data_IF_326551129676
#
_entry.id   IF_326551129676
#
_cell.length_a   1.000
_cell.length_b   1.000
_cell.length_c   1.000
_cell.angle_alpha   90.00
_cell.angle_beta   90.00
_cell.angle_gamma   90.00
#
_symmetry.space_group_name_H-M   'P 1'
#
loop_
_entity.id
_entity.type
_entity.pdbx_description
1 polymer ?
#
# COMPACT_ATOMS: atom_id res chain seq x y z
N UNK A 1 -11.74 -14.85 14.92
CA UNK A 1 -11.21 -16.54 15.80
C UNK A 1 -9.89 -16.51 16.78
N UNK A 2 -9.95 -17.17 17.67
CA UNK A 2 -8.96 -17.29 18.64
C UNK A 2 -7.50 -18.00 17.78
N UNK A 3 -6.45 -17.74 18.71
CA UNK A 3 -5.04 -18.05 18.18
C UNK A 3 -4.48 -19.51 17.95
N UNK A 4 -5.65 -19.94 19.42
CA UNK A 4 -5.14 -21.41 19.59
C UNK A 4 -6.29 -22.42 19.06
N UNK A 5 -7.58 -21.45 18.47
CA UNK A 5 -8.09 -22.76 17.84
C UNK A 5 -7.92 -22.59 15.74
N UNK A 6 -6.96 -21.91 15.54
CA UNK A 6 -6.35 -22.13 14.58
C UNK A 6 -5.38 -22.60 14.87
N UNK A 7 -4.54 -22.97 15.48
CA UNK A 7 -3.39 -24.20 16.01
C UNK A 7 -3.50 -25.75 15.87
N UNK A 8 -4.92 -25.64 16.65
CA UNK A 8 -5.96 -26.92 16.79
C UNK A 8 -6.34 -27.24 15.76
N UNK A 9 -6.94 -26.63 15.02
CA UNK A 9 -7.39 -26.92 12.96
C UNK A 9 -6.27 -27.29 12.59
N UNK A 10 -5.61 -26.48 12.48
CA UNK A 10 -4.33 -26.95 12.05
C UNK A 10 -3.75 -28.24 12.05
N UNK A 11 -3.41 -28.37 13.47
CA UNK A 11 -2.94 -29.87 14.08
C UNK A 11 -3.67 -31.00 13.30
N UNK A 12 -5.06 -30.67 13.72
CA UNK A 12 -6.28 -31.77 13.48
C UNK A 12 -6.00 -32.19 12.08
N UNK A 13 -6.10 -31.30 11.35
CA UNK A 13 -6.21 -31.16 9.59
C UNK A 13 -5.02 -32.30 9.29
N UNK A 14 -3.79 -31.68 9.76
CA UNK A 14 -2.86 -32.76 9.46
C UNK A 14 -2.68 -33.75 9.99
N UNK A 15 -3.15 -34.12 11.07
CA UNK A 15 -2.80 -35.85 11.78
C UNK A 15 -4.21 -36.59 10.78
N UNK A 16 -5.45 -35.81 10.55
CA UNK A 16 -5.98 -36.45 9.48
C UNK A 16 -5.32 -37.09 8.13
N UNK A 17 -4.61 -35.97 7.68
CA UNK A 17 -3.68 -36.05 6.21
C UNK A 17 -2.46 -37.00 6.76
N UNK A 18 -1.77 -38.12 6.99
CA UNK A 18 -0.50 -38.64 7.36
C UNK A 18 0.63 -38.31 6.50
N UNK A 19 0.25 -38.09 5.18
CA UNK A 19 0.96 -38.14 4.33
C UNK A 19 1.40 -36.28 3.80
N UNK A 20 0.39 -35.57 4.68
CA UNK A 20 0.98 -34.15 4.90
C UNK A 20 1.70 -34.01 5.39
N UNK A 21 2.11 -34.53 6.45
CA UNK A 21 2.82 -34.53 8.14
C UNK A 21 3.83 -34.57 7.29
N UNK A 22 4.31 -36.03 6.83
CA UNK A 22 5.29 -36.70 5.98
C UNK A 22 5.95 -35.49 4.85
N UNK A 23 4.90 -35.00 4.27
CA UNK A 23 5.63 -34.45 3.32
C UNK A 23 6.54 -33.25 3.96
N UNK A 24 5.91 -32.95 4.88
CA UNK A 24 6.59 -31.15 5.17
C UNK A 24 7.57 -31.44 5.92
N UNK A 25 8.35 -33.02 6.73
CA UNK A 25 8.71 -33.30 7.35
C UNK A 25 10.53 -33.39 6.39
N UNK A 26 9.68 -34.35 5.17
CA UNK A 26 10.56 -34.44 3.95
C UNK A 26 11.65 -33.27 3.65
N UNK A 27 10.30 -32.32 3.16
CA UNK A 27 10.72 -31.23 2.69
C UNK A 27 11.82 -30.62 3.47
N UNK A 28 11.52 -30.53 5.04
CA UNK A 28 12.64 -29.78 5.93
C UNK A 28 13.75 -30.74 6.26
N UNK A 29 14.19 -32.10 5.59
CA UNK A 29 14.95 -32.78 5.97
C UNK A 29 16.14 -32.62 4.38
N UNK A 30 15.78 -31.92 3.38
CA UNK A 30 16.09 -31.74 2.19
C UNK A 30 16.79 -30.50 2.26
N UNK A 31 16.89 -29.85 3.30
CA UNK A 31 17.71 -28.34 3.31
C UNK A 31 16.26 -27.13 3.32
N UNK A 32 16.84 -26.07 3.82
CA UNK A 32 16.56 -24.86 4.31
C UNK A 32 15.65 -24.47 2.74
N UNK A 33 16.31 -24.15 1.15
CA UNK A 33 15.54 -23.93 0.58
C UNK A 33 14.74 -24.77 -0.03
N UNK A 34 14.57 -26.07 -0.13
CA UNK A 34 13.30 -27.04 -0.35
C UNK A 34 12.12 -26.76 0.32
N UNK A 35 12.32 -26.72 1.65
CA UNK A 35 11.47 -26.39 2.85
C UNK A 35 10.82 -24.99 2.65
N UNK A 36 11.53 -24.08 2.36
CA UNK A 36 11.06 -22.75 1.64
C UNK A 36 10.62 -22.47 0.49
N UNK A 37 10.75 -22.57 -0.27
CA UNK A 37 10.14 -23.30 -1.75
C UNK A 37 8.86 -23.78 -1.60
N UNK A 38 8.35 -25.03 -0.80
CA UNK A 38 7.51 -25.82 -1.03
C UNK A 38 5.99 -24.89 0.14
N UNK A 39 6.81 -24.04 0.93
CA UNK A 39 6.36 -23.17 1.72
C UNK A 39 5.46 -22.06 1.23
N UNK A 40 6.16 -21.63 0.18
CA UNK A 40 5.81 -20.09 -1.44
C UNK A 40 4.86 -20.79 -2.08
N UNK A 41 4.61 -22.08 -2.19
CA UNK A 41 4.19 -22.97 -3.06
C UNK A 41 2.62 -23.25 -1.99
N UNK A 42 2.71 -23.49 -0.92
CA UNK A 42 1.54 -23.61 0.02
C UNK A 42 0.67 -22.10 0.08
N UNK A 43 1.61 -21.06 0.02
CA UNK A 43 1.01 -19.74 0.01
C UNK A 43 0.33 -19.57 -1.35
N UNK A 44 0.77 -19.74 -2.46
CA UNK A 44 0.26 -19.41 -3.57
C UNK A 44 -0.75 -20.10 -3.89
N UNK A 45 -1.00 -21.70 -3.72
CA UNK A 45 -2.43 -22.65 -3.27
C UNK A 45 -3.39 -21.92 -2.19
N UNK A 46 -3.11 -21.29 -1.45
CA UNK A 46 -4.20 -20.44 -0.53
C UNK A 46 -4.47 -21.80 1.02
N UNK A 47 -3.08 -22.78 0.56
CA UNK A 47 -3.55 -24.05 1.66
C UNK A 47 -2.93 -23.44 2.86
N UNK A 48 -4.14 -22.40 3.56
CA UNK A 48 -3.78 -22.23 4.91
C UNK A 48 -3.61 -22.69 5.87
N UNK A 49 -4.50 -23.90 5.79
CA UNK A 49 -3.73 -24.66 7.40
C UNK A 49 -2.66 -25.49 7.54
N UNK A 50 -2.04 -25.74 6.01
CA UNK A 50 -0.66 -25.87 6.23
C UNK A 50 0.48 -24.98 6.59
N UNK A 51 0.14 -23.46 5.62
CA UNK A 51 1.21 -22.56 6.13
C UNK A 51 0.75 -22.17 7.80
N UNK A 52 -0.08 -22.13 8.06
CA UNK A 52 -0.29 -21.75 9.94
C UNK A 52 0.20 -23.08 10.12
N UNK A 53 0.30 -24.31 10.06
CA UNK A 53 1.12 -25.31 10.63
C UNK A 53 2.49 -24.98 10.54
N UNK A 54 3.04 -24.89 8.93
CA UNK A 54 4.40 -24.50 9.33
C UNK A 54 5.14 -23.48 10.00
N UNK A 55 4.14 -22.45 9.83
CA UNK A 55 4.63 -21.22 11.00
C UNK A 55 4.61 -21.56 12.53
N UNK A 56 3.61 -22.28 12.95
CA UNK A 56 3.32 -22.26 14.14
C UNK A 56 3.82 -23.65 14.89
N UNK A 57 4.33 -24.44 14.64
CA UNK A 57 4.24 -25.55 14.62
C UNK A 57 6.06 -26.28 13.98
N UNK A 58 6.75 -25.60 13.20
CA UNK A 58 8.05 -26.52 12.56
C UNK A 58 9.03 -25.52 12.96
N UNK A 59 8.74 -24.18 13.93
CA UNK A 59 10.00 -23.75 14.37
C UNK A 59 10.00 -23.60 16.21
N UNK A 60 11.15 -23.87 16.56
CA UNK A 60 11.23 -23.78 17.92
C UNK A 60 11.22 -22.18 18.58
N UNK A 61 12.28 -21.27 17.91
CA UNK A 61 12.42 -19.84 17.95
C UNK A 61 11.89 -18.99 17.25
N UNK A 62 10.90 -18.16 17.47
CA UNK A 62 10.54 -16.74 17.00
C UNK A 62 10.60 -16.05 15.79
N UNK A 63 12.59 -15.93 16.03
CA UNK A 63 13.25 -15.49 14.92
C UNK A 63 13.71 -16.49 14.36
N UNK A 64 13.56 -17.46 13.96
CA UNK A 64 13.83 -18.18 12.90
C UNK A 64 12.58 -18.89 11.91
N UNK A 65 11.88 -18.52 12.82
CA UNK A 65 10.06 -18.39 12.34
C UNK A 65 10.14 -17.28 11.17
N UNK A 66 10.65 -15.95 12.25
CA UNK A 66 10.07 -14.38 11.31
C UNK A 66 11.19 -14.23 10.14
N UNK A 67 12.93 -15.13 10.32
CA UNK A 67 13.38 -15.06 9.20
C UNK A 67 13.21 -15.63 8.15
N UNK A 68 12.90 -16.92 7.97
CA UNK A 68 12.08 -17.62 7.17
C UNK A 68 10.34 -17.36 6.57
N UNK A 69 9.85 -16.54 7.50
CA UNK A 69 8.86 -16.03 6.71
C UNK A 69 8.68 -14.59 6.20
N UNK A 70 9.75 -14.59 6.43
CA UNK A 70 10.31 -12.87 5.76
C UNK A 70 11.82 -12.88 4.44
N UNK A 71 11.84 -14.55 4.31
CA UNK A 71 12.41 -14.83 3.42
C UNK A 71 11.89 -14.30 1.82
N UNK A 72 12.78 -13.39 0.94
CA UNK A 72 12.31 -13.47 -0.32
C UNK A 72 12.55 -14.75 -1.28
N UNK A 73 11.40 -15.10 -2.24
CA UNK A 73 12.08 -16.13 -3.39
C UNK A 73 13.32 -14.52 -4.31
N UNK A 74 13.70 -15.09 -5.39
CA UNK A 74 14.45 -15.19 -6.57
C UNK A 74 14.07 -13.51 -7.26
N UNK A 75 12.76 -13.51 -7.11
CA UNK A 75 11.84 -12.10 -7.44
C UNK A 75 11.65 -11.06 -6.51
N UNK A 76 12.47 -11.42 -5.10
CA UNK A 76 12.00 -10.35 -3.97
C UNK A 76 10.49 -10.48 -3.66
N UNK A 77 10.05 -11.66 -3.93
CA UNK A 77 8.36 -11.68 -3.46
C UNK A 77 8.55 -12.42 -2.31
N UNK A 78 8.00 -11.94 -0.87
CA UNK A 78 7.87 -12.64 0.21
C UNK A 78 6.79 -13.05 0.27
N UNK A 79 6.32 -14.06 1.05
CA UNK A 79 5.00 -15.28 1.23
C UNK A 79 3.87 -13.78 1.32
N UNK A 80 3.77 -12.88 2.18
CA UNK A 80 3.48 -11.32 2.46
C UNK A 80 2.80 -10.97 1.05
N UNK A 81 3.82 -10.97 -0.08
CA UNK A 81 3.79 -10.56 -1.25
C UNK A 81 2.49 -10.95 -2.09
N UNK A 82 2.75 -12.71 -1.94
CA UNK A 82 1.90 -13.24 -2.61
C UNK A 82 0.62 -13.50 -2.33
N UNK A 83 0.42 -13.44 -0.91
CA UNK A 83 -0.78 -13.21 -0.42
C UNK A 83 -1.53 -12.09 -0.74
N UNK A 84 -0.87 -10.95 -0.59
CA UNK A 84 -1.33 -9.00 -0.77
C UNK A 84 -1.98 -9.97 -2.30
N UNK A 85 -1.42 -9.81 -2.95
CA UNK A 85 -1.75 -10.05 -4.62
C UNK A 85 -2.74 -10.87 -4.82
N UNK A 86 -3.12 -12.17 -4.63
CA UNK A 86 -4.10 -12.99 -4.98
C UNK A 86 -5.54 -12.66 -3.61
N UNK A 87 -5.35 -12.05 -2.95
CA UNK A 87 -6.74 -11.51 -1.94
C UNK A 87 -6.51 -12.48 -0.55
N UNK A 88 -5.76 -13.44 -0.49
CA UNK A 88 -5.97 -14.49 0.68
C UNK A 88 -5.64 -14.17 1.91
N UNK A 89 -6.85 -12.74 2.65
CA UNK A 89 -7.30 -12.47 3.70
C UNK A 89 -6.92 -13.58 4.91
N UNK A 90 -7.34 -14.57 5.04
CA UNK A 90 -6.74 -15.35 5.91
C UNK A 90 -5.11 -15.52 6.05
N UNK A 91 -4.26 -15.72 5.08
CA UNK A 91 -3.04 -15.74 5.42
C UNK A 91 -2.48 -14.38 6.06
N UNK A 92 -2.89 -13.05 5.13
CA UNK A 92 -2.47 -11.87 5.56
C UNK A 92 -3.26 -12.09 7.31
N UNK A 93 -4.12 -11.77 7.88
CA UNK A 93 -4.58 -12.30 8.89
C UNK A 93 -3.57 -12.68 9.64
N UNK A 94 -3.24 -14.12 9.60
CA UNK A 94 -1.90 -14.93 10.18
C UNK A 94 -0.47 -14.14 10.25
N UNK A 95 -0.18 -13.86 9.00
CA UNK A 95 0.87 -13.03 8.93
C UNK A 95 0.86 -11.93 9.61
N UNK A 96 -0.11 -10.63 9.72
CA UNK A 96 -0.05 -9.88 10.98
C UNK A 96 -0.44 -10.04 12.59
N UNK A 97 -0.89 -11.28 12.72
CA UNK A 97 -1.04 -12.29 14.52
C UNK A 97 0.21 -11.47 14.91
N UNK A 98 0.09 -10.54 15.79
CA UNK A 98 1.33 -10.00 16.97
C UNK A 98 0.86 -11.14 17.92
N UNK A 99 -0.02 -12.03 18.09
CA UNK A 99 0.46 -12.66 19.62
C UNK A 99 1.15 -13.99 18.98
N UNK A 100 1.23 -14.88 17.65
CA UNK A 100 2.01 -15.78 17.19
C UNK A 100 3.70 -15.62 17.25
N UNK A 101 3.92 -14.35 17.27
CA UNK A 101 5.39 -13.94 18.01
C UNK A 101 5.32 -13.42 18.76
N UNK A 102 5.68 -14.76 20.01
CA UNK A 102 6.50 -14.31 21.10
C UNK A 102 7.23 -13.32 21.42
N UNK A 103 7.42 -11.96 21.45
CA UNK A 103 8.67 -11.27 21.51
C UNK A 103 7.85 -9.83 20.63
N UNK A 104 8.28 -8.88 21.25
CA UNK A 104 8.10 -7.48 20.46
C UNK A 104 9.06 -7.30 18.58
N UNK A 105 9.70 -8.05 18.85
CA UNK A 105 11.00 -7.30 17.67
C UNK A 105 10.78 -8.16 16.17
N UNK A 106 9.70 -8.99 15.58
CA UNK A 106 9.98 -10.07 14.87
C UNK A 106 8.41 -10.28 14.03
N UNK A 107 7.48 -9.52 13.50
CA UNK A 107 6.82 -9.29 12.62
C UNK A 107 6.88 -10.09 11.23
N UNK A 108 6.25 -10.04 10.70
CA UNK A 108 6.07 -10.60 9.43
C UNK A 108 6.30 -9.00 8.40
N UNK A 109 7.19 -8.36 8.19
CA UNK A 109 7.30 -7.09 7.05
C UNK A 109 6.18 -6.98 5.90
N UNK A 110 5.84 -6.03 6.02
CA UNK A 110 4.74 -5.82 5.00
C UNK A 110 4.81 -4.86 3.90
N UNK A 111 6.05 -4.04 4.26
CA UNK A 111 6.73 -2.41 3.49
C UNK A 111 7.62 -2.91 2.42
N UNK A 112 8.11 -4.21 2.46
CA UNK A 112 9.67 -4.57 1.70
C UNK A 112 8.84 -4.50 -0.01
N UNK A 113 9.65 -4.09 -0.98
CA UNK A 113 9.80 -4.06 -1.89
C UNK A 113 10.39 -5.22 -3.02
N UNK A 114 9.76 -6.21 -3.77
CA UNK A 114 10.11 -7.25 -4.78
C UNK A 114 10.95 -6.04 -5.36
N UNK A 115 11.54 -6.65 -6.37
CA UNK A 115 12.59 -6.72 -7.11
C UNK A 115 11.91 -6.04 -9.00
N UNK A 116 10.62 -6.13 -8.55
CA UNK A 116 9.87 -4.48 -9.77
C UNK A 116 9.39 -3.53 -8.94
N UNK A 117 10.21 -3.07 -7.25
CA UNK A 117 9.41 -2.41 -6.91
C UNK A 117 8.45 -1.94 -5.78
N UNK A 118 7.79 -3.25 -6.47
CA UNK A 118 6.09 -3.15 -5.70
C UNK A 118 6.38 -3.74 -4.58
N UNK A 119 5.37 -3.25 -3.39
CA UNK A 119 5.07 -3.22 -2.05
C UNK A 119 3.77 -4.25 -2.12
N UNK A 120 3.58 -4.79 -1.05
CA UNK A 120 2.13 -6.19 -1.12
C UNK A 120 1.40 -5.35 -1.35
N UNK A 121 1.27 -4.02 -0.64
CA UNK A 121 -0.12 -3.09 -0.75
C UNK A 121 0.00 -2.43 -2.26
N UNK A 122 1.28 -2.40 -3.06
CA UNK A 122 0.96 -2.46 -4.22
C UNK A 122 0.64 -2.83 -5.03
N UNK A 123 0.08 -4.50 -5.14
CA UNK A 123 -0.15 -5.39 -5.74
C UNK A 123 -1.51 -5.78 -5.43
N UNK A 124 -1.83 -5.49 -4.30
CA UNK A 124 -3.21 -5.18 -3.33
C UNK A 124 -4.13 -4.30 -4.63
N UNK A 125 -3.14 -3.05 -4.78
CA UNK A 125 -4.05 -1.87 -5.43
C UNK A 125 -4.15 -2.45 -6.96
N UNK A 126 -3.03 -2.88 -7.49
CA UNK A 126 -3.06 -3.41 -9.20
C UNK A 126 -3.89 -4.58 -9.45
N UNK A 127 -4.38 -5.42 -8.17
CA UNK A 127 -5.03 -6.45 -8.71
C UNK A 127 -6.86 -5.80 -7.80
N UNK A 128 -7.13 -4.99 -7.86
CA UNK A 128 -8.20 -3.98 -6.71
C UNK A 128 -8.96 -4.97 -5.59
N UNK A 129 -7.74 -5.84 -4.75
CA UNK A 129 -8.17 -6.35 -3.85
C UNK A 129 -8.98 -5.18 -2.65
N UNK A 130 -9.86 -5.19 -2.38
CA UNK A 130 -10.44 -4.04 -2.14
C UNK A 130 -10.56 -4.58 -0.50
N UNK A 131 -11.10 -5.92 -0.36
CA UNK A 131 -11.18 -6.57 1.40
C UNK A 131 -9.39 -6.55 1.93
N UNK A 132 -8.81 -7.30 1.11
CA UNK A 132 -7.04 -7.29 1.52
C UNK A 132 -6.76 -5.78 1.55
N UNK A 133 -6.76 -5.15 0.46
CA UNK A 133 -6.84 -3.60 0.79
C UNK A 133 -6.78 -3.32 2.36
N UNK A 134 -8.54 -3.01 2.64
CA UNK A 134 -8.55 -2.92 4.09
C UNK A 134 -8.14 -3.41 4.96
N UNK A 135 -7.38 -4.60 5.42
CA UNK A 135 -6.63 -5.24 5.89
C UNK A 135 -5.30 -4.54 6.26
N UNK A 136 -4.73 -4.61 4.72
CA UNK A 136 -3.11 -4.18 4.78
C UNK A 136 -3.10 -2.52 5.62
N UNK A 137 -4.09 -1.83 4.86
CA UNK A 137 -4.32 -0.44 4.81
C UNK A 137 -4.10 0.12 6.36
N UNK A 138 -4.77 -0.32 7.02
CA UNK A 138 -5.23 -0.18 8.58
C UNK A 138 -3.91 -0.29 9.27
N UNK A 139 -3.07 -0.94 8.92
CA UNK A 139 -2.21 -1.34 9.39
C UNK A 139 -0.75 -0.83 9.16
N UNK A 140 -0.86 -0.35 7.70
CA UNK A 140 0.51 0.08 6.83
C UNK A 140 0.27 1.88 7.06
N UNK A 141 -0.75 2.45 7.50
CA UNK A 141 -0.86 3.57 7.19
C UNK A 141 -0.05 4.39 8.45
N UNK A 142 1.52 4.50 8.21
CA UNK A 142 2.62 5.57 8.73
C UNK A 142 3.50 5.00 7.90
N UNK A 143 4.59 6.02 7.69
CA UNK A 143 4.96 7.08 6.96
C UNK A 143 5.60 6.33 5.71
N UNK A 144 5.86 5.21 5.53
CA UNK A 144 6.64 4.50 4.38
C UNK A 144 6.63 4.35 3.21
N UNK A 145 4.95 3.97 3.10
CA UNK A 145 4.77 3.78 1.52
C UNK A 145 3.99 5.34 0.76
N UNK A 146 4.29 5.96 -0.01
CA UNK A 146 3.93 6.48 -0.72
C UNK A 146 2.50 6.42 -1.68
N UNK A 147 1.33 6.90 -1.06
CA UNK A 147 0.10 6.58 -1.62
C UNK A 147 0.01 6.73 -3.31
N UNK A 148 1.42 7.53 -3.78
CA UNK A 148 0.69 7.86 -5.31
C UNK A 148 1.56 6.79 -6.08
N UNK A 149 2.20 6.02 -5.37
CA UNK A 149 2.71 4.78 -5.93
C UNK A 149 1.45 3.76 -6.11
N UNK A 150 0.50 3.53 -5.06
CA UNK A 150 -0.53 2.46 -4.88
C UNK A 150 -1.77 3.32 -5.88
N UNK A 151 -1.81 4.65 -5.62
CA UNK A 151 -2.64 5.05 -6.48
C UNK A 151 -3.12 5.07 -8.41
N UNK A 152 -1.26 5.14 -8.88
CA UNK A 152 -1.68 4.74 -9.93
C UNK A 152 -2.12 3.39 -10.18
N UNK A 153 -1.39 2.00 -9.58
CA UNK A 153 -1.77 0.58 -9.54
C UNK A 153 -2.99 0.39 -8.90
N UNK A 154 -3.71 1.56 -8.37
CA UNK A 154 -5.25 1.36 -8.11
C UNK A 154 -5.98 1.48 -9.32
N UNK A 155 -5.79 2.75 -9.66
CA UNK A 155 -6.08 3.32 -11.07
C UNK A 155 -5.94 2.37 -12.47
N UNK A 156 -5.07 1.30 -12.42
CA UNK A 156 -4.95 0.00 -13.36
C UNK A 156 -5.77 -0.48 -12.92
N UNK A 157 -6.00 -1.00 -11.70
CA UNK A 157 -6.89 -2.16 -11.44
C UNK A 157 -7.88 -2.08 -11.25
N UNK A 158 -8.46 -0.72 -11.40
CA UNK A 158 -10.14 0.04 -11.87
C UNK A 158 -11.07 -0.47 -10.53
N UNK A 159 -10.29 -0.91 -9.28
CA UNK A 159 -11.62 -0.76 -8.07
C UNK A 159 -11.48 0.89 -7.19
N UNK A 160 -13.11 1.03 -7.56
CA UNK A 160 -13.20 2.43 -7.13
C UNK A 160 -12.84 2.52 -5.83
N UNK A 161 -13.30 1.96 -4.65
CA UNK A 161 -12.77 2.02 -3.52
C UNK A 161 -11.68 2.28 -2.73
N UNK A 162 -10.70 1.44 -3.59
CA UNK A 162 -9.51 1.63 -3.36
C UNK A 162 -8.68 3.24 -3.71
N UNK A 163 -9.45 3.52 -5.11
CA UNK A 163 -8.72 4.94 -5.47
C UNK A 163 -9.84 6.13 -4.69
N UNK A 164 -10.82 5.50 -4.64
CA UNK A 164 -11.49 7.04 -3.32
C UNK A 164 -10.84 6.75 -1.97
N UNK A 165 -10.44 6.06 -1.25
CA UNK A 165 -9.94 5.42 -0.95
C UNK A 165 -8.28 6.69 -0.50
N UNK A 166 -7.60 6.10 -1.40
CA UNK A 166 -6.72 6.63 -1.72
C UNK A 166 -6.68 8.61 -2.54
N UNK A 167 -7.45 9.01 -2.97
CA UNK A 167 -7.65 10.32 -3.55
C UNK A 167 -7.94 11.50 -2.32
N UNK A 168 -8.32 10.10 -0.71
CA UNK A 168 -8.57 11.00 0.12
C UNK A 168 -7.46 11.34 1.00
N UNK A 169 -6.24 10.61 0.86
CA UNK A 169 -5.34 10.47 1.65
C UNK A 169 -4.73 12.02 1.61
N UNK A 170 -4.15 12.63 2.61
CA UNK A 170 -3.69 13.72 2.93
C UNK A 170 -2.62 14.19 2.19
N UNK A 171 -1.82 13.41 1.94
CA UNK A 171 -0.34 13.36 0.68
C UNK A 171 -1.05 13.80 -0.51
N UNK A 172 -2.80 13.36 -0.92
CA UNK A 172 -3.20 13.89 -2.19
C UNK A 172 -2.69 15.69 -2.69
N UNK A 173 -1.95 15.41 -3.32
CA UNK A 173 -2.10 17.18 -4.08
C UNK A 173 -2.16 16.93 -5.72
N UNK A 174 -2.75 18.07 -5.91
CA UNK A 174 -2.86 18.53 -7.60
C UNK A 174 -1.52 18.49 -8.40
N UNK A 175 -0.25 18.79 -8.20
CA UNK A 175 1.01 18.46 -8.18
C UNK A 175 1.18 16.82 -8.71
N UNK A 176 0.88 16.11 -7.73
CA UNK A 176 1.00 14.65 -7.80
C UNK A 176 -0.21 13.97 -8.39
N UNK A 177 -1.34 14.53 -8.82
CA UNK A 177 -2.25 14.09 -9.91
C UNK A 177 -2.14 14.49 -11.38
N UNK A 178 -1.28 15.61 -11.34
CA UNK A 178 -0.98 16.00 -12.93
C UNK A 178 -0.97 14.38 -13.74
N UNK A 179 0.11 13.88 -13.29
CA UNK A 179 0.45 12.89 -14.01
C UNK A 179 -0.23 12.03 -14.56
N UNK A 180 -1.56 11.70 -14.04
CA UNK A 180 -2.60 11.00 -14.13
C UNK A 180 -3.74 11.23 -14.86
N UNK A 181 -3.56 12.69 -14.46
CA UNK A 181 -4.78 13.57 -16.05
C UNK A 181 -3.76 13.35 -17.58
N UNK A 182 -2.64 13.12 -17.48
CA UNK A 182 -2.09 12.93 -18.81
C UNK A 182 -3.13 11.90 -19.89
N UNK A 183 -3.65 12.24 -20.90
CA UNK A 183 -4.86 11.90 -21.98
C UNK A 183 -3.79 10.41 -22.07
N UNK A 184 -2.45 9.98 -22.21
CA UNK A 184 -1.85 9.07 -22.25
C UNK A 184 -2.30 7.81 -21.53
N UNK A 185 -2.06 8.23 -19.78
CA UNK A 185 -2.22 7.29 -18.96
C UNK A 185 -4.25 7.02 -18.71
N UNK A 186 -5.05 8.12 -19.04
CA UNK A 186 -6.35 7.81 -18.83
C UNK A 186 -7.02 6.99 -19.57
N UNK A 187 -6.15 6.84 -21.23
CA UNK A 187 -6.81 5.61 -22.14
C UNK A 187 -6.96 4.52 -21.28
N UNK A 188 -6.08 4.01 -20.06
CA UNK A 188 -5.39 2.85 -19.30
C UNK A 188 -6.44 2.54 -18.17
N UNK A 189 -7.71 3.89 -18.11
CA UNK A 189 -8.29 3.19 -17.16
C UNK A 189 -9.46 3.30 -17.08
N UNK A 190 -10.15 2.43 -16.20
CA UNK A 190 -12.16 3.07 -16.43
C UNK A 190 -12.36 4.46 -16.66
N UNK A 191 -13.50 4.75 -17.28
CA UNK A 191 -14.57 5.97 -17.16
C UNK A 191 -14.69 6.49 -15.91
N UNK A 192 -14.95 5.23 -15.09
CA UNK A 192 -15.55 5.65 -13.58
C UNK A 192 -13.87 6.10 -12.99
N UNK A 193 -12.87 5.98 -13.28
CA UNK A 193 -11.85 5.99 -12.43
C UNK A 193 -11.17 7.47 -12.85
N UNK A 194 -11.10 7.35 -14.23
CA UNK A 194 -11.03 8.64 -14.52
C UNK A 194 -11.86 10.20 -14.15
N UNK A 195 -12.90 9.88 -14.11
CA UNK A 195 -14.05 10.65 -13.58
C UNK A 195 -13.67 11.33 -12.25
N UNK A 196 -13.41 10.16 -11.06
CA UNK A 196 -12.69 10.07 -10.03
C UNK A 196 -11.90 11.02 -9.83
N UNK A 197 -10.91 10.72 -10.61
CA UNK A 197 -9.41 11.47 -10.43
C UNK A 197 -9.59 13.16 -11.00
N UNK A 198 -10.49 12.99 -12.25
CA UNK A 198 -10.74 14.63 -12.57
C UNK A 198 -11.52 15.11 -11.45
N UNK A 199 -12.60 14.86 -11.13
CA UNK A 199 -13.32 15.60 -9.58
C UNK A 199 -12.12 15.97 -8.60
N UNK A 200 -11.28 14.82 -8.34
CA UNK A 200 -10.36 15.22 -7.30
C UNK A 200 -9.67 16.51 -7.40
N UNK A 201 -8.99 15.92 -8.95
CA UNK A 201 -7.68 17.33 -9.11
C UNK A 201 -8.97 18.34 -9.30
N UNK A 202 -9.82 18.88 -9.52
CA UNK A 202 -10.21 20.18 -9.94
C UNK A 202 -10.98 21.13 -8.38
N UNK A 203 -11.12 19.56 -7.49
CA UNK A 203 -11.60 20.25 -6.54
C UNK A 203 -10.38 20.73 -5.70
N UNK A 204 -9.53 19.88 -5.86
CA UNK A 204 -7.99 20.34 -5.12
C UNK A 204 -7.14 21.93 -5.73
N UNK A 205 -7.63 21.83 -7.00
CA UNK A 205 -7.51 23.27 -7.93
C UNK A 205 -7.78 24.32 -7.46
N UNK A 206 -9.26 24.51 -6.90
CA UNK A 206 -10.43 25.33 -6.71
C UNK A 206 -9.90 25.79 -5.53
N UNK A 207 -9.84 25.48 -4.55
CA UNK A 207 -9.54 25.20 -3.20
C UNK A 207 -8.12 26.17 -2.92
N UNK A 208 -6.92 25.65 -3.94
CA UNK A 208 -6.13 26.64 -4.36
C UNK A 208 -5.66 27.85 -4.61
N UNK A 209 -6.83 28.36 -5.48
CA UNK A 209 -6.77 29.38 -5.81
C UNK A 209 -8.12 30.56 -4.79
N UNK A 210 -9.08 29.69 -4.40
CA UNK A 210 -9.59 30.26 -3.04
C UNK A 210 -8.39 30.71 -1.85
N UNK A 211 -7.74 29.92 -1.25
CA UNK A 211 -6.53 30.31 -0.47
C UNK A 211 -5.19 31.43 -0.38
N UNK A 212 -5.21 31.59 -2.04
CA UNK A 212 -4.56 32.48 -2.85
C UNK A 212 -5.10 33.82 -2.60
N UNK A 213 -6.55 34.23 -3.28
CA UNK A 213 -7.22 34.91 -2.99
C UNK A 213 -7.11 35.54 -1.76
N UNK A 214 -7.74 34.42 -0.88
CA UNK A 214 -7.74 34.99 0.61
C UNK A 214 -6.27 35.53 1.45
N UNK A 215 -5.80 34.98 0.81
CA UNK A 215 -4.56 35.71 1.71
C UNK A 215 -3.68 36.76 0.49
N UNK A 216 -4.32 36.89 -0.74
CA UNK A 216 -4.48 38.59 -1.12
C UNK A 216 -4.89 39.44 0.11
N UNK A 217 -6.38 39.31 -0.01
CA UNK A 217 -7.20 39.70 1.61
C UNK A 217 -6.33 40.00 2.79
N UNK A 218 -5.54 39.27 3.16
CA UNK A 218 -5.39 39.76 4.30
C UNK A 218 -4.02 40.39 4.82
N UNK A 219 -3.46 40.36 3.73
CA UNK A 219 -2.32 41.84 3.21
C UNK A 219 -2.72 43.07 2.62
N UNK A 220 -3.33 43.88 3.28
CA UNK A 220 -4.08 45.54 3.16
C UNK A 220 -2.77 46.32 2.51
N UNK A 221 -2.77 46.65 1.28
CA UNK A 221 -2.16 47.41 0.09
C UNK A 221 -1.30 48.58 1.21
N UNK A 222 -0.10 48.45 1.67
CA UNK A 222 0.46 49.24 2.46
C UNK A 222 1.26 50.45 0.98
N UNK A 223 0.10 50.68 0.34
CA UNK A 223 0.34 52.03 -0.83
C UNK A 223 -0.73 52.47 -0.95
N UNK A 224 -1.05 53.32 0.90
CA UNK A 224 -1.68 54.59 0.04
C UNK A 224 -1.17 55.48 0.72
N UNK A 225 -1.01 56.94 0.72
CA UNK A 225 -0.29 57.92 1.47
C UNK A 225 0.77 58.99 1.05
N UNK A 226 0.04 59.96 0.78
CA UNK A 226 0.94 61.01 0.24
C UNK A 226 0.83 61.44 -1.42
N UNK A 227 -0.30 62.05 -1.84
CA UNK A 227 -0.77 63.66 -1.85
C UNK A 227 -0.04 64.78 -2.30
N UNK A 228 -0.59 65.16 -3.78
CA UNK A 228 -0.80 66.07 -4.34
C UNK A 228 -0.05 67.34 -3.87
N UNK A 229 0.63 68.38 -4.93
CA UNK A 229 0.47 69.74 -5.13
C UNK A 229 1.12 70.05 -6.38
N UNK A 230 0.17 70.89 -6.62
CA UNK A 230 0.04 71.29 -8.17
C UNK A 230 1.23 72.61 -8.35
N UNK A 231 1.82 72.88 -9.50
CA UNK A 231 1.81 74.20 -10.29
C UNK A 231 2.61 74.41 -11.63
N UNK A 232 1.54 74.95 -12.53
CA UNK A 232 1.98 75.31 -13.59
C UNK A 232 3.53 76.23 -14.15
N UNK A 233 2.98 76.53 -15.55
CA UNK A 233 3.74 77.38 -16.39
C UNK A 233 5.62 77.47 -16.19
N UNK A 234 5.97 77.02 -18.05
CA UNK A 234 6.49 78.27 -18.90
C UNK A 234 6.59 77.75 -20.03
N UNK A 235 6.25 78.06 -21.24
CA UNK A 235 6.74 77.38 -22.64
C UNK A 235 8.41 78.04 -22.68
N UNK A 236 9.30 77.75 -23.51
CA UNK A 236 9.67 78.33 -24.70
C UNK A 236 10.53 77.40 -25.79
N UNK A 237 10.77 77.75 -26.71
CA UNK A 237 10.55 77.72 -28.58
C UNK A 237 12.48 77.15 -28.41
N UNK A 238 12.42 76.98 -29.80
CA UNK A 238 13.16 76.84 -30.78
C UNK A 238 14.81 75.49 -30.50
N UNK A 239 15.31 75.33 -31.14
CA UNK A 239 15.13 75.24 -32.67
C UNK A 239 15.37 73.09 -33.47
#
# INVERSE_FOLDING_TARGET
>A
MDAIQIALRAKAHIEKHPATKLIILAKRNEGDHAFFAYFIEQVKSNRFLIVSYILNHCFDKAEDRAAFANQADPSGNTAYHYAAEHGFNELIIIFNDKRRFKGRSKFIKFNEKNNAGNTPLDLVCQEGRESTFKLIWKRAGKPNHDPMHCLIHACQGGSEMIVKTLLGHTKCSVSRLCPLMHHKQQKQFKPEINELIQAKYYDLKGQQCETLDSSARLFPSMLDGGAAADNHHDAEFSA
#
